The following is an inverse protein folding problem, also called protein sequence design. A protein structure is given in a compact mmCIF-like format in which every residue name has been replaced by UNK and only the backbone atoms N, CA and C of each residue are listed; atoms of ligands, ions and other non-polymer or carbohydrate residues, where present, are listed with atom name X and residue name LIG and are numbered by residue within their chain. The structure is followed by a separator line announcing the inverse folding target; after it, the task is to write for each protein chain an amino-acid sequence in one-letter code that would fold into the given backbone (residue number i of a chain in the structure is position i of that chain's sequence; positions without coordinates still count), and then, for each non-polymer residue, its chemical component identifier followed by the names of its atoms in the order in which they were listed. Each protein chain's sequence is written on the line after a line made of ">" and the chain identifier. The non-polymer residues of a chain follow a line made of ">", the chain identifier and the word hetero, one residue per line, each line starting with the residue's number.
data_IF_367303747186
#
_entry.id   IF_367303747186
#
_cell.length_a   1.000
_cell.length_b   1.000
_cell.length_c   1.000
_cell.angle_alpha   90.00
_cell.angle_beta   90.00
_cell.angle_gamma   90.00
#
_symmetry.space_group_name_H-M   'P 1'
#
loop_
_entity.id
_entity.type
_entity.pdbx_description
1 polymer ?
#
# COMPACT_ATOMS: atom_id res chain seq x y z
N UNK A 1 46.05 60.44 15.48
CA UNK A 1 45.41 61.26 15.54
C UNK A 1 43.72 60.45 15.51
N UNK A 2 42.91 60.97 16.87
CA UNK A 2 42.03 59.86 16.79
C UNK A 2 40.48 59.39 15.85
N UNK A 3 40.14 58.53 15.63
CA UNK A 3 38.92 58.01 15.71
C UNK A 3 38.75 56.85 16.37
N UNK A 4 37.59 56.80 17.19
CA UNK A 4 37.11 56.03 17.52
C UNK A 4 35.69 55.43 16.76
N UNK A 5 35.34 54.08 16.74
CA UNK A 5 34.12 53.44 16.81
C UNK A 5 34.07 52.06 16.60
N UNK A 6 33.99 51.31 17.84
CA UNK A 6 33.83 49.83 17.60
C UNK A 6 32.17 49.91 16.91
N UNK A 7 31.38 49.11 16.45
CA UNK A 7 30.12 48.69 16.18
C UNK A 7 30.21 47.32 15.55
N UNK A 8 29.70 46.32 16.82
CA UNK A 8 30.01 45.23 16.49
C UNK A 8 28.47 44.57 15.67
N UNK A 9 28.85 43.57 14.78
CA UNK A 9 27.82 43.60 13.59
C UNK A 9 28.19 41.86 13.44
N UNK A 10 28.00 40.79 14.72
CA UNK A 10 28.11 39.41 14.65
C UNK A 10 26.75 39.65 14.15
N UNK A 11 26.26 39.28 12.31
CA UNK A 11 25.55 38.58 11.73
C UNK A 11 25.88 37.41 11.45
N UNK A 12 24.65 37.03 12.29
CA UNK A 12 24.65 35.42 12.02
C UNK A 12 23.49 35.07 11.45
N UNK A 13 24.02 34.58 10.20
CA UNK A 13 23.14 34.07 8.71
C UNK A 13 22.77 33.05 9.43
N UNK A 14 21.33 33.29 10.35
CA UNK A 14 20.51 31.97 9.96
C UNK A 14 20.28 31.29 8.87
N UNK A 15 20.92 30.32 8.35
CA UNK A 15 20.61 29.64 7.45
C UNK A 15 19.28 28.52 7.72
N UNK A 16 18.48 29.52 7.10
CA UNK A 16 17.15 28.50 7.30
C UNK A 16 17.24 27.86 5.84
N UNK A 17 17.58 26.62 6.27
CA UNK A 17 17.12 26.00 5.06
C UNK A 17 15.63 25.20 5.14
N UNK A 18 15.32 26.04 4.43
CA UNK A 18 13.43 25.89 3.68
C UNK A 18 13.59 23.91 2.97
N UNK A 19 13.29 23.09 4.21
CA UNK A 19 13.17 21.65 3.67
C UNK A 19 11.56 22.05 2.81
N UNK A 20 11.74 22.41 1.52
CA UNK A 20 10.56 22.18 0.87
C UNK A 20 10.43 20.81 1.01
N UNK A 21 9.24 20.53 1.85
CA UNK A 21 8.61 18.90 2.53
C UNK A 21 7.80 19.09 0.76
N UNK A 22 8.56 18.29 -0.18
CA UNK A 22 8.20 17.85 -1.24
C UNK A 22 6.86 16.51 -0.68
N UNK A 23 5.81 16.61 -0.71
CA UNK A 23 4.88 15.79 -0.10
C UNK A 23 4.67 14.70 -1.24
N UNK A 24 5.26 13.77 -1.04
CA UNK A 24 4.93 12.68 -2.36
C UNK A 24 3.88 12.40 -2.43
N UNK A 25 3.24 12.84 -3.64
CA UNK A 25 1.84 12.10 -4.04
C UNK A 25 1.76 10.42 -4.00
N UNK A 26 0.35 10.57 -3.08
CA UNK A 26 0.45 8.51 -3.10
C UNK A 26 0.02 8.72 -4.85
N UNK A 27 0.65 7.56 -5.88
CA UNK A 27 0.17 7.37 -7.00
C UNK A 27 -0.95 7.43 -7.19
N UNK A 28 -1.48 7.54 -7.80
CA UNK A 28 -3.31 6.90 -7.75
C UNK A 28 -3.42 6.38 -9.59
N UNK A 29 -3.50 4.96 -8.86
CA UNK A 29 -3.84 4.15 -10.42
C UNK A 29 -5.49 3.97 -10.95
N UNK A 30 -5.48 3.84 -12.61
CA UNK A 30 -6.47 3.70 -13.00
C UNK A 30 -6.42 2.75 -13.17
N UNK A 31 -8.13 1.62 -13.18
CA UNK A 31 -8.16 0.36 -13.36
C UNK A 31 -9.11 0.24 -14.60
N UNK A 32 -8.29 -1.13 -15.45
CA UNK A 32 -9.86 -1.13 -16.92
C UNK A 32 -10.65 -2.32 -15.81
N UNK A 33 -10.21 -2.83 -15.01
CA UNK A 33 -10.84 -4.56 -14.23
C UNK A 33 -10.75 -4.15 -12.44
N UNK A 34 -11.67 -4.41 -12.12
CA UNK A 34 -11.38 -4.66 -10.32
C UNK A 34 -12.05 -5.38 -9.93
N UNK A 35 -12.25 -6.47 -9.14
CA UNK A 35 -12.77 -7.42 -8.28
C UNK A 35 -14.46 -6.83 -7.68
N UNK A 36 -15.51 -7.12 -7.74
CA UNK A 36 -16.83 -6.77 -7.30
C UNK A 36 -17.39 -7.57 -6.34
N UNK A 37 -18.45 -6.71 -5.72
CA UNK A 37 -18.62 -8.18 -4.54
C UNK A 37 -19.30 -9.13 -4.94
N UNK A 38 -19.46 -9.89 -5.93
CA UNK A 38 -19.55 -11.01 -5.76
C UNK A 38 -18.17 -11.73 -5.87
N UNK A 39 -17.42 -11.17 -6.45
CA UNK A 39 -15.64 -11.88 -6.36
C UNK A 39 -15.35 -11.85 -4.50
N UNK A 40 -15.74 -10.86 -3.40
CA UNK A 40 -15.46 -11.18 -2.48
C UNK A 40 -16.38 -11.85 -2.34
N UNK A 41 -17.54 -11.95 -2.01
CA UNK A 41 -18.25 -13.15 -1.62
C UNK A 41 -17.87 -14.66 -1.85
N UNK A 42 -17.43 -15.04 -3.24
CA UNK A 42 -17.54 -16.50 -3.74
C UNK A 42 -15.79 -16.66 -3.02
N UNK A 43 -15.20 -15.97 -3.37
CA UNK A 43 -13.61 -16.08 -2.07
C UNK A 43 -13.59 -15.63 -0.66
N UNK A 44 -14.94 -15.66 -0.13
CA UNK A 44 -14.69 -15.29 1.03
C UNK A 44 -14.17 -17.10 1.93
N UNK A 45 -13.14 -16.41 3.13
CA UNK A 45 -12.72 -17.72 3.61
C UNK A 45 -13.96 -18.97 3.64
N UNK A 46 -13.87 -19.89 3.68
CA UNK A 46 -15.11 -21.12 3.82
C UNK A 46 -15.14 -20.89 5.46
N UNK A 47 -14.30 -21.06 6.49
CA UNK A 47 -13.56 -20.74 8.11
C UNK A 47 -14.30 -19.99 8.41
N UNK A 48 -13.90 -18.50 7.72
CA UNK A 48 -14.59 -17.33 8.29
C UNK A 48 -15.49 -16.97 8.61
N UNK A 49 -16.72 -17.43 7.09
CA UNK A 49 -17.70 -17.82 6.89
C UNK A 49 -18.64 -18.56 7.72
N UNK A 50 -18.33 -19.53 8.54
CA UNK A 50 -18.92 -20.98 9.26
C UNK A 50 -18.53 -20.59 10.55
N UNK A 51 -17.93 -19.43 11.04
CA UNK A 51 -17.37 -19.11 12.34
C UNK A 51 -17.84 -17.57 12.66
N UNK A 52 -18.40 -17.02 11.86
CA UNK A 52 -18.97 -15.35 11.25
C UNK A 52 -17.49 -14.47 11.74
N UNK A 53 -16.40 -14.45 11.42
CA UNK A 53 -15.08 -14.10 11.13
C UNK A 53 -14.79 -13.53 10.32
N UNK A 54 -14.87 -11.57 10.94
CA UNK A 54 -14.25 -10.66 9.74
C UNK A 54 -12.65 -10.59 10.00
N UNK A 55 -12.21 -10.15 8.45
CA UNK A 55 -10.63 -9.91 8.84
C UNK A 55 -10.37 -9.17 8.11
N UNK A 56 -8.76 -8.84 7.93
CA UNK A 56 -8.21 -8.42 6.86
C UNK A 56 -7.19 -9.21 5.95
N UNK A 57 -6.50 -8.78 5.21
CA UNK A 57 -5.03 -9.21 4.58
C UNK A 57 -4.32 -7.88 3.91
N UNK A 58 -2.38 -8.03 4.09
CA UNK A 58 -2.66 -6.84 2.87
C UNK A 58 -1.93 -7.93 2.01
N UNK A 59 -1.71 -7.40 0.42
CA UNK A 59 -1.15 -7.69 -0.60
C UNK A 59 -0.08 -6.89 -0.82
N UNK A 60 0.87 -7.38 -1.45
CA UNK A 60 1.85 -6.76 -2.14
C UNK A 60 2.30 -7.25 -3.47
N UNK A 61 1.84 -6.35 -4.75
CA UNK A 61 1.68 -6.62 -5.94
C UNK A 61 2.77 -6.15 -6.70
N UNK A 62 2.95 -6.88 -7.85
CA UNK A 62 3.79 -6.31 -9.04
C UNK A 62 2.57 -6.48 -9.91
N UNK A 63 2.82 -5.57 -11.21
CA UNK A 63 2.04 -5.54 -12.54
C UNK A 63 3.28 -6.49 -13.49
N UNK A 64 2.31 -7.39 -14.14
CA UNK A 64 2.88 -8.08 -15.35
C UNK A 64 2.32 -7.34 -16.30
N UNK A 65 3.28 -7.96 -17.45
CA UNK A 65 3.56 -7.11 -18.95
C UNK A 65 2.07 -7.25 -19.80
N UNK A 66 0.78 -8.05 -19.01
CA UNK A 66 -0.40 -7.93 -19.44
C UNK A 66 -1.35 -7.14 -18.55
N UNK A 67 -0.71 -5.99 -17.61
CA UNK A 67 -1.48 -5.24 -16.60
C UNK A 67 -2.09 -6.17 -15.87
N UNK A 68 -2.23 -7.23 -15.52
CA UNK A 68 -3.15 -8.31 -14.16
C UNK A 68 -1.80 -8.17 -13.09
N UNK A 69 -2.39 -8.10 -11.84
CA UNK A 69 -1.34 -8.24 -10.92
C UNK A 69 -0.82 -9.16 -10.66
N UNK A 70 0.24 -9.99 -9.94
CA UNK A 70 0.78 -10.57 -9.10
C UNK A 70 1.28 -10.36 -8.19
N UNK A 71 0.56 -11.22 -6.75
CA UNK A 71 0.63 -10.38 -5.51
C UNK A 71 0.50 -11.74 -4.86
N UNK A 72 1.74 -11.53 -3.31
CA UNK A 72 1.24 -12.03 -2.31
C UNK A 72 1.09 -11.53 -1.24
N UNK A 73 0.55 -12.12 -0.12
CA UNK A 73 -0.08 -11.78 0.88
C UNK A 73 1.12 -11.81 2.69
N UNK A 74 1.56 -10.91 2.94
CA UNK A 74 2.32 -11.22 3.97
C UNK A 74 2.07 -10.93 4.89
N UNK A 75 0.72 -10.08 5.36
CA UNK A 75 0.21 -10.91 6.43
C UNK A 75 -1.43 -10.81 6.30
N UNK A 76 -2.19 -11.01 7.66
CA UNK A 76 -3.66 -11.20 7.68
C UNK A 76 -3.76 -11.24 9.13
N UNK A 77 -5.31 -10.56 9.23
CA UNK A 77 -5.93 -10.50 10.56
C UNK A 77 -7.24 -10.97 10.10
N UNK A 78 -7.40 -11.92 11.50
CA UNK A 78 -6.75 -12.79 12.26
C UNK A 78 -5.80 -13.54 11.37
N UNK A 79 -5.10 -14.20 12.10
CA UNK A 79 -3.80 -15.28 11.58
C UNK A 79 -4.88 -16.45 11.26
N UNK A 80 -4.48 -16.82 10.54
CA UNK A 80 -4.92 -18.47 9.49
C UNK A 80 -6.32 -18.73 9.50
N UNK A 81 -7.33 -17.94 9.02
CA UNK A 81 -8.35 -17.83 8.64
C UNK A 81 -8.48 -17.83 7.26
N UNK A 82 -7.40 -17.46 6.52
CA UNK A 82 -7.34 -17.61 5.17
C UNK A 82 -7.95 -16.54 4.20
N UNK A 83 -7.48 -15.23 5.43
CA UNK A 83 -7.71 -13.73 4.32
C UNK A 83 -6.87 -13.24 3.20
N UNK A 84 -5.63 -13.98 3.65
CA UNK A 84 -4.45 -13.72 2.53
C UNK A 84 -4.90 -14.55 1.58
N UNK A 85 -4.94 -15.62 1.13
CA UNK A 85 -4.86 -16.63 -0.08
C UNK A 85 -6.27 -16.04 -0.54
N UNK A 86 -7.36 -15.88 0.03
CA UNK A 86 -8.72 -15.03 -0.54
C UNK A 86 -8.00 -13.68 -0.97
N UNK A 87 -7.13 -12.88 -0.36
CA UNK A 87 -7.14 -11.70 -0.58
C UNK A 87 -6.23 -11.99 -2.43
N UNK A 88 -5.36 -12.73 -2.85
CA UNK A 88 -4.65 -13.32 -3.71
C UNK A 88 -5.52 -13.62 -4.86
N UNK A 89 -6.61 -14.51 -4.40
CA UNK A 89 -7.82 -14.52 -4.99
C UNK A 89 -8.49 -14.00 -5.89
N UNK A 90 -8.49 -12.69 -4.83
CA UNK A 90 -9.35 -11.55 -5.68
C UNK A 90 -8.85 -11.10 -6.21
N UNK A 91 -7.34 -10.78 -6.51
CA UNK A 91 -6.40 -9.61 -6.64
C UNK A 91 -6.35 -9.93 -8.02
N UNK A 92 -6.20 -10.85 -8.42
CA UNK A 92 -6.75 -11.79 -9.96
C UNK A 92 -7.10 -11.04 -10.96
N UNK A 93 -8.53 -10.36 -10.60
CA UNK A 93 -9.58 -9.98 -11.45
C UNK A 93 -8.94 -8.42 -11.39
N UNK A 94 -7.95 -7.62 -10.63
CA UNK A 94 -7.40 -6.78 -11.52
C UNK A 94 -6.72 -6.68 -12.58
N UNK A 95 -7.17 -5.61 -13.41
CA UNK A 95 -6.77 -5.32 -14.56
C UNK A 95 -6.16 -3.43 -14.66
N UNK A 96 -5.13 -3.30 -14.66
CA UNK A 96 -5.08 -1.84 -14.74
C UNK A 96 -4.71 -0.86 -16.25
N UNK A 97 -4.98 0.18 -16.39
CA UNK A 97 -5.31 0.87 -17.46
C UNK A 97 -4.08 0.71 -18.16
N UNK A 98 -3.83 0.82 -18.87
CA UNK A 98 -2.49 1.19 -20.14
C UNK A 98 -2.13 2.55 -20.13
N UNK A 99 -2.78 3.59 -19.82
CA UNK A 99 -1.46 4.70 -19.11
C UNK A 99 -1.15 4.64 -17.59
N UNK A 100 -1.69 4.14 -16.59
CA UNK A 100 -0.95 3.81 -15.48
C UNK A 100 0.25 2.84 -15.63
N UNK A 101 0.19 1.74 -16.09
CA UNK A 101 1.04 0.52 -16.56
C UNK A 101 2.01 1.08 -16.72
N UNK A 102 1.79 2.07 -18.15
CA UNK A 102 2.94 2.77 -18.80
C UNK A 102 3.76 3.73 -17.90
N UNK A 103 3.00 4.08 -17.02
CA UNK A 103 3.57 5.27 -15.73
C UNK A 103 5.02 4.41 -14.88
N UNK A 104 4.48 2.90 -14.64
CA UNK A 104 5.15 2.35 -13.55
C UNK A 104 5.85 1.20 -14.20
N UNK A 105 5.79 0.94 -15.52
CA UNK A 105 6.68 -0.38 -15.90
C UNK A 105 8.27 0.14 -15.90
N UNK A 106 8.80 1.53 -16.37
CA UNK A 106 10.08 1.67 -15.77
C UNK A 106 10.74 1.92 -14.66
N UNK A 107 9.83 1.37 -13.60
CA UNK A 107 10.67 1.19 -12.49
C UNK A 107 10.16 -0.69 -11.61
N UNK A 108 11.42 -1.21 -11.70
CA UNK A 108 11.33 -2.64 -11.73
C UNK A 108 11.04 -3.10 -10.48
N UNK A 109 11.09 -2.17 -9.22
CA UNK A 109 10.85 -2.11 -7.66
C UNK A 109 9.48 -1.69 -7.33
N UNK A 110 9.12 -1.24 -8.53
CA UNK A 110 7.10 -0.67 -8.42
C UNK A 110 6.36 -2.05 -7.51
N UNK A 111 6.13 -1.70 -6.41
CA UNK A 111 5.07 -2.85 -5.71
C UNK A 111 4.15 -1.96 -5.64
N UNK A 112 2.98 -2.59 -5.47
CA UNK A 112 1.11 -2.09 -5.14
C UNK A 112 0.95 -2.86 -4.04
N UNK A 113 1.23 -1.97 -2.76
CA UNK A 113 0.47 -2.59 -1.34
C UNK A 113 -0.81 -2.17 -1.41
N UNK A 114 -1.93 -3.06 -1.41
CA UNK A 114 -3.56 -3.00 -0.94
C UNK A 114 -3.64 -3.77 0.42
N UNK A 115 -4.42 -2.80 1.59
CA UNK A 115 -4.83 -3.42 2.69
C UNK A 115 -6.89 -4.39 1.82
N UNK A 116 -6.95 -5.17 2.01
CA UNK A 116 -8.25 -5.75 1.34
C UNK A 116 -8.92 -6.15 2.92
N UNK A 117 -9.87 -5.63 2.79
CA UNK A 117 -11.19 -6.05 4.30
C UNK A 117 -12.17 -6.92 4.07
N UNK A 118 -12.36 -7.99 4.52
CA UNK A 118 -13.41 -9.02 4.71
C UNK A 118 -14.75 -8.70 5.22
N UNK A 119 -15.51 -8.44 5.14
CA UNK A 119 -16.94 -7.81 5.92
C UNK A 119 -17.62 -8.70 5.66
N UNK A 120 -18.20 -8.76 6.79
CA UNK A 120 -19.79 -10.04 6.84
C UNK A 120 -21.33 -8.40 7.25
N UNK A 121 -22.02 -8.90 6.37
CA UNK A 121 -23.54 -8.07 6.63
C UNK A 121 -24.11 -8.63 8.35
N UNK A 122 -24.54 -8.06 8.96
CA UNK A 122 -23.90 -5.92 8.81
C UNK A 122 -22.28 -5.89 10.10
N UNK A 123 -21.80 -5.13 9.47
CA UNK A 123 -20.71 -4.84 10.08
C UNK A 123 -19.38 -4.37 9.58
N UNK A 124 -18.73 -3.96 9.96
CA UNK A 124 -17.30 -3.50 9.61
C UNK A 124 -16.00 -4.19 10.21
N UNK A 125 -14.76 -4.09 9.58
CA UNK A 125 -13.48 -4.42 10.35
C UNK A 125 -12.80 -3.91 11.31
N UNK A 126 -12.86 -3.45 12.94
CA UNK A 126 -12.28 -2.99 13.48
C UNK A 126 -10.66 -3.67 13.42
N UNK A 127 -9.59 -2.71 12.88
CA UNK A 127 -8.36 -3.40 12.35
C UNK A 127 -7.63 -3.39 13.90
N UNK A 128 -6.81 -4.26 14.58
CA UNK A 128 -5.89 -3.61 15.61
C UNK A 128 -5.02 -2.57 15.16
N UNK A 129 -4.73 -1.93 16.19
CA UNK A 129 -4.08 -0.91 15.95
C UNK A 129 -2.06 -1.63 15.25
N UNK A 130 -1.78 -2.76 16.24
CA UNK A 130 -0.62 -3.10 15.55
C UNK A 130 -0.71 -4.21 14.44
N UNK A 131 -1.70 -4.42 13.63
CA UNK A 131 -1.99 -4.59 12.40
C UNK A 131 -1.65 -3.60 11.41
N UNK A 132 -2.81 -2.48 11.58
CA UNK A 132 -2.32 -0.95 10.67
C UNK A 132 -0.95 -0.59 10.59
N UNK A 133 -0.26 -0.71 11.98
CA UNK A 133 1.30 -0.37 12.11
C UNK A 133 2.05 -1.53 11.55
N UNK A 134 1.89 -2.68 11.48
CA UNK A 134 2.39 -3.40 10.38
C UNK A 134 2.51 -3.81 8.97
N UNK A 135 1.09 -3.28 8.89
CA UNK A 135 0.60 -2.70 7.48
C UNK A 135 1.21 -2.23 6.49
N UNK A 136 1.82 -0.69 7.43
CA UNK A 136 2.73 0.17 6.86
C UNK A 136 4.07 -0.48 6.25
N UNK A 137 4.88 -1.33 6.87
CA UNK A 137 6.19 -1.66 7.17
C UNK A 137 6.16 -2.88 5.93
N UNK A 138 5.44 -3.57 5.94
CA UNK A 138 5.37 -4.94 4.79
C UNK A 138 5.52 -4.09 3.45
N UNK A 139 5.68 -4.77 2.45
CA UNK A 139 5.89 -4.56 1.01
C UNK A 139 7.19 -3.87 0.66
N UNK A 140 8.16 -3.43 1.27
CA UNK A 140 9.48 -2.67 1.15
C UNK A 140 10.28 -3.51 1.40
N UNK A 141 10.27 -5.00 0.49
CA UNK A 141 11.65 -5.55 -0.24
C UNK A 141 11.09 -5.81 -1.59
N UNK A 142 12.57 -6.08 -2.56
CA UNK A 142 12.32 -6.01 -3.78
C UNK A 142 11.47 -7.21 -4.44
N UNK A 143 10.51 -6.85 -5.35
CA UNK A 143 9.73 -7.86 -5.42
C UNK A 143 10.27 -9.25 -5.89
N UNK A 144 10.19 -10.53 -5.33
CA UNK A 144 10.71 -11.39 -5.18
C UNK A 144 10.87 -11.36 -7.19
N UNK A 145 11.61 -11.51 -8.16
CA UNK A 145 11.15 -12.10 -9.44
C UNK A 145 10.83 -13.54 -9.09
N UNK A 146 9.65 -13.96 -9.86
CA UNK A 146 9.35 -14.90 -10.63
C UNK A 146 10.17 -16.01 -12.02
N UNK A 147 10.87 -17.00 -12.04
CA UNK A 147 11.50 -17.32 -12.84
C UNK A 147 10.18 -17.71 -13.72
#
# INVERSE_FOLDING_TARGET
>A
MKYFVACAMVATLAVTAAFAQETQATPTYTWEARPDGYTFARNYPQRAVDEGVQGAAVVCCTVRSDRTLNCTSPLEWPAGYGFGESSIAASREFRMSESSYAEIRSDPNHVIRRTVRWVLPPGAVDLPAEFTERARTVCNGPAVPVS
#
